data_IF_168864624654
#
_entry.id   IF_168864624654
#
_cell.length_a   1.000
_cell.length_b   1.000
_cell.length_c   1.000
_cell.angle_alpha   90.00
_cell.angle_beta   90.00
_cell.angle_gamma   90.00
#
_symmetry.space_group_name_H-M   'P 1'
#
loop_
_entity.id
_entity.type
_entity.pdbx_description
1 polymer ?
#
# COMPACT_ATOMS: atom_id res chain seq x y z
N UNK A 1 -17.01 -34.49 26.97
CA UNK A 1 -16.47 -35.44 28.52
C UNK A 1 -15.53 -36.32 28.71
N UNK A 2 -14.30 -35.74 28.46
CA UNK A 2 -13.15 -36.56 28.50
C UNK A 2 -12.30 -35.87 28.88
N UNK A 3 -12.37 -36.25 30.35
CA UNK A 3 -10.92 -35.85 31.28
C UNK A 3 -10.15 -36.65 31.24
N UNK A 4 -8.77 -36.25 31.06
CA UNK A 4 -7.42 -36.69 30.82
C UNK A 4 -7.07 -36.09 31.62
N UNK A 5 -6.02 -36.89 32.45
CA UNK A 5 -5.35 -36.84 34.14
C UNK A 5 -4.09 -36.63 33.49
N UNK A 6 -3.64 -35.26 34.10
CA UNK A 6 -2.13 -34.25 33.36
C UNK A 6 -1.59 -35.34 34.57
N UNK A 7 -0.04 -36.06 34.78
CA UNK A 7 1.07 -36.51 36.13
C UNK A 7 2.14 -35.92 35.18
N UNK A 8 2.63 -34.86 36.56
CA UNK A 8 3.97 -34.62 36.88
C UNK A 8 5.03 -35.04 36.95
N UNK A 9 6.23 -35.29 35.85
CA UNK A 9 6.91 -35.53 35.50
C UNK A 9 8.27 -34.48 36.88
N UNK A 10 8.64 -35.26 38.22
CA UNK A 10 9.47 -34.49 38.90
C UNK A 10 10.70 -35.15 38.48
N UNK A 11 12.04 -34.75 37.35
CA UNK A 11 13.36 -34.98 37.46
C UNK A 11 14.30 -33.65 38.07
N UNK A 12 14.67 -34.55 39.53
CA UNK A 12 15.70 -33.43 40.12
C UNK A 12 17.23 -33.96 39.54
N UNK A 13 17.80 -32.70 39.10
CA UNK A 13 19.15 -32.59 38.39
C UNK A 13 19.55 -32.26 39.56
N UNK A 14 21.10 -32.71 40.42
CA UNK A 14 21.31 -32.24 41.49
C UNK A 14 22.38 -32.03 40.73
N UNK A 15 22.98 -30.31 40.82
CA UNK A 15 24.22 -29.55 40.55
C UNK A 15 25.01 -29.41 41.39
N UNK A 16 26.22 -30.36 41.51
CA UNK A 16 27.19 -30.58 41.57
C UNK A 16 28.62 -29.67 41.71
N UNK A 17 28.53 -28.19 42.85
CA UNK A 17 29.21 -27.03 42.55
C UNK A 17 30.59 -27.50 42.83
N UNK A 18 31.23 -27.38 41.49
CA UNK A 18 32.80 -27.27 40.90
C UNK A 18 33.42 -26.06 41.58
N UNK A 19 33.83 -26.17 42.80
CA UNK A 19 35.04 -24.76 42.79
C UNK A 19 36.68 -24.59 41.89
N UNK A 20 35.82 -23.58 41.15
CA UNK A 20 36.61 -23.42 40.17
C UNK A 20 38.27 -22.60 40.40
N UNK A 21 39.26 -22.66 40.17
CA UNK A 21 40.52 -21.85 40.81
C UNK A 21 40.45 -20.58 40.03
N UNK A 22 40.85 -19.29 40.95
CA UNK A 22 41.24 -18.35 40.80
C UNK A 22 42.50 -18.22 39.93
N UNK A 23 42.62 -17.42 38.93
CA UNK A 23 43.67 -17.62 37.79
C UNK A 23 43.80 -16.09 38.25
N UNK A 24 44.74 -15.11 39.00
CA UNK A 24 45.01 -13.63 38.89
C UNK A 24 46.07 -13.54 37.70
N UNK A 25 45.38 -12.65 36.92
CA UNK A 25 46.04 -12.11 35.53
C UNK A 25 46.11 -11.38 34.74
N UNK A 26 45.57 -10.21 35.13
CA UNK A 26 44.76 -9.21 35.11
C UNK A 26 45.80 -8.21 33.79
N UNK A 27 45.19 -8.51 32.72
CA UNK A 27 46.19 -7.71 31.50
C UNK A 27 44.99 -6.47 31.19
N UNK A 28 45.38 -5.68 31.58
CA UNK A 28 44.72 -3.82 31.65
C UNK A 28 44.81 -3.29 30.05
N UNK A 29 43.65 -3.89 29.01
CA UNK A 29 43.70 -3.25 27.93
C UNK A 29 41.96 -2.04 28.15
N UNK A 30 42.04 -0.64 27.82
CA UNK A 30 41.28 0.54 28.08
C UNK A 30 40.10 0.44 27.63
N UNK A 31 38.62 -0.05 28.08
CA UNK A 31 37.29 -0.22 27.66
C UNK A 31 37.06 0.74 26.72
N UNK A 32 37.36 0.06 25.50
CA UNK A 32 36.73 0.77 24.10
C UNK A 32 35.17 1.04 24.46
N UNK A 33 34.99 2.56 23.69
CA UNK A 33 33.49 3.03 24.26
C UNK A 33 32.16 2.84 23.69
N UNK A 34 31.89 2.47 24.05
CA UNK A 34 30.28 1.78 23.21
C UNK A 34 29.64 2.31 21.81
N UNK A 35 30.27 3.86 22.07
CA UNK A 35 29.67 4.25 20.49
C UNK A 35 30.92 4.13 19.35
N UNK A 36 31.99 3.96 19.60
CA UNK A 36 32.95 3.15 18.77
C UNK A 36 32.55 1.71 18.44
N UNK A 37 31.99 0.89 19.45
CA UNK A 37 31.30 -0.65 19.59
C UNK A 37 30.47 -0.48 18.02
N UNK A 38 29.20 0.59 18.40
CA UNK A 38 28.47 0.31 17.48
C UNK A 38 28.53 0.75 15.92
N UNK A 39 29.33 1.91 15.86
CA UNK A 39 30.15 2.04 14.63
C UNK A 39 31.28 0.96 13.99
N UNK A 40 31.68 0.21 14.92
CA UNK A 40 32.58 -1.18 14.30
C UNK A 40 31.01 -1.80 13.54
N UNK A 41 30.29 -2.50 14.70
CA UNK A 41 29.28 -2.91 14.18
C UNK A 41 28.51 -2.20 12.82
N UNK A 42 28.30 -1.26 12.94
CA UNK A 42 27.03 -1.13 11.85
C UNK A 42 27.90 -0.99 10.69
N UNK A 43 29.29 -0.56 10.71
CA UNK A 43 30.40 -0.82 9.82
C UNK A 43 30.74 -2.42 9.24
N UNK A 44 30.51 -3.46 10.01
CA UNK A 44 31.03 -4.70 10.02
C UNK A 44 29.61 -5.73 8.74
N UNK A 45 28.68 -5.10 9.29
CA UNK A 45 26.81 -5.48 8.83
C UNK A 45 27.00 -4.80 7.20
N UNK A 46 27.72 -3.46 7.42
CA UNK A 46 27.53 -2.50 5.79
C UNK A 46 28.81 -2.98 4.80
N UNK A 47 29.98 -3.39 5.32
CA UNK A 47 31.11 -3.65 4.54
C UNK A 47 30.88 -4.58 3.91
N UNK A 48 30.45 -5.17 3.94
CA UNK A 48 30.44 -6.66 2.80
C UNK A 48 29.70 -6.91 1.71
N UNK A 49 28.88 -5.37 1.30
CA UNK A 49 27.88 -5.09 0.23
C UNK A 49 28.52 -4.37 -0.36
N UNK A 50 29.24 -3.96 -0.56
CA UNK A 50 30.30 -2.62 -1.37
C UNK A 50 31.38 -3.67 -2.67
N UNK A 51 31.05 -4.30 -3.85
CA UNK A 51 31.59 -4.72 -4.81
C UNK A 51 30.65 -5.53 -5.74
N UNK A 52 30.93 -4.16 -6.69
CA UNK A 52 30.05 -4.96 -8.13
C UNK A 52 28.58 -4.22 -8.03
N UNK A 53 28.37 -3.55 -9.42
CA UNK A 53 27.36 -3.28 -9.73
C UNK A 53 25.71 -3.84 -9.40
N UNK A 54 25.36 -4.81 -8.55
CA UNK A 54 24.67 -5.42 -8.12
C UNK A 54 23.34 -4.42 -7.72
N UNK A 55 22.13 -4.67 -8.69
CA UNK A 55 20.95 -3.89 -8.34
C UNK A 55 20.61 -4.43 -6.89
N UNK A 56 20.88 -3.58 -6.04
CA UNK A 56 19.98 -4.17 -4.48
C UNK A 56 18.56 -4.15 -4.76
N UNK A 57 18.45 -5.27 -5.01
CA UNK A 57 16.70 -5.23 -4.69
C UNK A 57 16.53 -5.36 -3.12
N UNK A 58 17.06 -5.40 -2.10
CA UNK A 58 16.91 -5.10 -1.02
C UNK A 58 16.51 -3.15 -0.85
N UNK A 59 15.24 -3.80 0.24
CA UNK A 59 14.19 -2.01 0.22
C UNK A 59 15.09 -1.63 1.31
N UNK A 60 15.84 -0.74 0.50
CA UNK A 60 16.17 0.65 2.15
C UNK A 60 15.51 0.60 3.08
N UNK A 61 15.68 0.42 4.40
CA UNK A 61 14.93 0.65 5.06
C UNK A 61 15.14 2.58 5.43
N UNK A 62 13.89 2.70 6.07
CA UNK A 62 13.47 4.33 6.75
C UNK A 62 14.13 4.97 6.98
N UNK A 63 14.74 3.90 8.06
CA UNK A 63 15.47 5.09 9.21
C UNK A 63 17.41 4.69 8.21
N UNK A 64 17.54 4.13 7.20
CA UNK A 64 18.77 3.93 6.79
C UNK A 64 18.58 4.99 5.18
N UNK A 65 17.19 5.45 4.50
CA UNK A 65 16.79 6.77 4.31
C UNK A 65 17.41 7.86 5.00
N UNK A 66 16.53 8.37 6.45
CA UNK A 66 16.20 9.34 6.93
C UNK A 66 18.28 9.32 7.39
N UNK A 67 19.13 8.58 7.81
CA UNK A 67 20.31 8.68 8.15
C UNK A 67 20.98 9.37 6.98
N UNK A 68 20.77 8.57 5.54
CA UNK A 68 21.55 9.36 4.15
C UNK A 68 21.13 10.31 4.01
N UNK A 69 20.01 11.11 4.13
CA UNK A 69 19.25 12.12 4.50
C UNK A 69 19.66 13.52 5.15
N UNK A 70 19.95 13.03 6.49
CA UNK A 70 20.74 13.57 7.60
C UNK A 70 22.45 13.64 7.24
N UNK A 71 22.66 12.68 6.65
CA UNK A 71 24.20 13.02 6.27
C UNK A 71 24.60 13.66 5.08
N UNK A 72 23.88 13.77 4.13
CA UNK A 72 23.85 14.80 3.13
C UNK A 72 23.36 16.45 2.95
N UNK A 73 22.20 16.43 3.72
CA UNK A 73 21.37 17.86 3.74
C UNK A 73 21.86 18.56 4.66
N UNK A 74 22.29 17.95 6.30
CA UNK A 74 22.14 18.61 7.31
C UNK A 74 20.92 18.59 8.06
N UNK A 75 21.34 18.75 9.16
CA UNK A 75 19.78 19.15 9.79
C UNK A 75 18.15 19.81 9.75
N UNK A 76 18.79 21.02 8.95
CA UNK A 76 18.08 21.81 8.73
C UNK A 76 17.37 22.32 7.36
N UNK A 77 17.53 21.45 6.64
CA UNK A 77 17.01 21.31 5.10
C UNK A 77 15.49 21.05 5.82
N UNK A 78 14.93 21.43 4.69
CA UNK A 78 13.14 21.85 4.53
C UNK A 78 12.75 20.48 3.93
N UNK A 79 13.72 19.86 3.35
CA UNK A 79 13.76 18.50 3.01
C UNK A 79 12.87 17.22 4.57
N UNK A 80 13.62 17.65 5.62
CA UNK A 80 13.68 16.64 6.59
C UNK A 80 12.43 17.09 7.21
N UNK A 81 11.83 18.13 7.63
CA UNK A 81 10.57 18.72 8.18
C UNK A 81 9.74 18.00 6.98
N UNK A 82 9.72 17.92 5.77
CA UNK A 82 8.39 17.44 4.53
C UNK A 82 8.57 16.04 4.92
N UNK A 83 9.69 15.31 5.15
CA UNK A 83 10.04 13.75 5.70
C UNK A 83 8.94 13.96 6.64
N UNK A 84 9.72 14.15 8.11
CA UNK A 84 8.55 14.16 9.37
C UNK A 84 7.21 14.03 9.06
N UNK A 85 6.89 15.74 8.66
CA UNK A 85 5.18 15.99 7.98
C UNK A 85 4.21 14.62 8.07
N UNK A 86 5.14 13.76 6.46
CA UNK A 86 4.67 13.02 6.07
C UNK A 86 4.48 11.58 6.72
N UNK A 87 5.86 11.78 7.69
CA UNK A 87 5.86 10.47 8.38
C UNK A 87 4.81 10.32 9.46
N UNK A 88 3.45 11.79 9.78
CA UNK A 88 2.36 11.78 10.38
C UNK A 88 2.01 10.93 10.59
N UNK A 89 1.60 9.95 11.48
CA UNK A 89 1.04 8.89 11.67
C UNK A 89 -1.01 9.41 11.42
N UNK A 90 -1.54 10.56 11.91
CA UNK A 90 -2.46 10.97 11.29
C UNK A 90 -2.45 11.48 9.44
N UNK A 91 -1.53 11.49 8.90
CA UNK A 91 -1.53 11.76 7.49
C UNK A 91 -1.87 10.55 7.04
N UNK A 92 -0.67 9.62 7.49
CA UNK A 92 -0.84 8.05 6.68
C UNK A 92 -2.38 7.47 7.24
N UNK A 93 -2.96 7.57 8.24
CA UNK A 93 -3.95 7.08 8.77
C UNK A 93 -5.46 7.83 8.06
N UNK A 94 -5.14 9.02 7.47
CA UNK A 94 -6.13 9.88 6.58
C UNK A 94 -6.39 9.25 5.44
N UNK A 95 -4.61 9.13 4.13
CA UNK A 95 -4.45 8.76 3.56
C UNK A 95 -5.00 7.51 3.38
N UNK A 96 -4.79 6.56 3.87
CA UNK A 96 -4.88 5.08 4.01
C UNK A 96 -6.95 4.86 3.80
N UNK A 97 -7.47 5.88 4.99
CA UNK A 97 -8.88 6.01 4.64
C UNK A 97 -9.37 6.93 3.35
N UNK A 98 -8.83 7.54 2.97
CA UNK A 98 -9.41 7.94 1.84
C UNK A 98 -9.36 6.84 0.37
N UNK A 99 -7.75 5.76 0.44
CA UNK A 99 -7.64 5.02 -0.42
C UNK A 99 -9.08 3.73 -0.31
N UNK A 100 -9.47 3.56 1.24
CA UNK A 100 -10.81 2.50 1.67
C UNK A 100 -12.07 3.43 0.51
N UNK A 101 -11.65 4.95 1.22
CA UNK A 101 -13.12 5.60 0.84
C UNK A 101 -12.79 5.64 -1.00
N UNK A 102 -11.56 5.63 -1.78
CA UNK A 102 -11.93 5.20 -3.55
C UNK A 102 -12.60 4.31 -3.93
N UNK A 103 -12.08 3.28 -3.12
CA UNK A 103 -12.22 1.82 -3.76
C UNK A 103 -13.92 1.43 -3.18
N UNK A 104 -14.74 2.21 -2.34
CA UNK A 104 -15.85 2.11 -2.11
C UNK A 104 -16.96 2.49 -3.33
N UNK A 105 -16.00 4.23 -3.48
CA UNK A 105 -16.89 4.87 -4.63
C UNK A 105 -15.80 4.11 -6.07
N UNK A 106 -15.79 3.66 -6.39
CA UNK A 106 -15.85 2.45 -7.41
C UNK A 106 -16.87 1.48 -7.52
N UNK A 107 -16.93 1.31 -6.38
CA UNK A 107 -17.89 0.10 -6.14
C UNK A 107 -19.47 0.87 -6.69
N UNK A 108 -19.70 1.81 -6.05
CA UNK A 108 -20.81 2.53 -6.18
C UNK A 108 -20.88 2.91 -7.29
N UNK A 109 -19.99 3.64 -8.03
CA UNK A 109 -20.07 3.74 -9.23
C UNK A 109 -20.02 2.36 -10.51
N UNK A 110 -19.63 1.63 -10.09
CA UNK A 110 -19.91 0.23 -10.96
C UNK A 110 -21.37 -0.61 -10.40
N UNK A 111 -21.56 -0.13 -9.63
CA UNK A 111 -23.17 -0.47 -9.18
C UNK A 111 -24.43 0.57 -9.56
N UNK A 112 -24.04 1.77 -10.01
CA UNK A 112 -24.56 2.59 -10.61
C UNK A 112 -24.94 2.54 -11.85
N UNK A 113 -23.44 2.22 -12.96
CA UNK A 113 -23.44 1.52 -14.15
C UNK A 113 -24.16 0.54 -14.70
N UNK A 114 -24.57 -0.47 -13.35
CA UNK A 114 -24.51 -1.93 -13.65
C UNK A 114 -26.46 -2.12 -13.83
N UNK A 115 -26.79 -0.57 -12.24
CA UNK A 115 -28.19 -0.63 -12.08
C UNK A 115 -29.20 0.39 -13.06
N UNK A 116 -28.20 1.32 -13.45
CA UNK A 116 -28.66 2.40 -14.59
C UNK A 116 -27.76 2.19 -15.77
N UNK A 117 -27.86 1.10 -16.66
CA UNK A 117 -27.35 1.61 -17.78
C UNK A 117 -27.51 2.86 -18.73
N UNK A 118 -26.53 3.88 -18.95
CA UNK A 118 -26.66 4.89 -19.97
C UNK A 118 -27.75 4.68 -21.08
N UNK A 119 -27.87 3.57 -21.00
CA UNK A 119 -29.35 3.34 -22.66
C UNK A 119 -29.78 1.66 -22.32
N UNK A 120 -30.50 2.09 -21.17
CA UNK A 120 -31.93 1.11 -21.31
C UNK A 120 -32.60 1.38 -22.21
N UNK A 121 -32.80 0.37 -23.37
CA UNK A 121 -33.73 0.60 -24.62
C UNK A 121 -35.08 0.08 -23.25
N UNK A 122 -35.97 1.54 -23.20
CA UNK A 122 -36.83 1.31 -23.13
C UNK A 122 -38.14 0.73 -24.30
N UNK A 123 -38.45 -0.16 -23.92
CA UNK A 123 -39.88 -0.78 -24.72
C UNK A 123 -40.74 -0.24 -24.06
N UNK A 124 -40.99 1.40 -24.94
CA UNK A 124 -42.49 1.58 -24.75
C UNK A 124 -43.34 1.11 -25.39
N UNK A 125 -44.07 0.79 -24.16
CA UNK A 125 -45.60 -0.03 -24.69
C UNK A 125 -46.22 1.18 -25.48
N UNK A 126 -46.67 0.44 -26.90
CA UNK A 126 -46.91 2.03 -27.98
C UNK A 126 -48.00 3.04 -27.31
N UNK A 127 -47.24 4.29 -27.22
CA UNK A 127 -47.99 5.65 -27.06
C UNK A 127 -49.14 5.42 -28.29
N UNK A 128 -50.66 5.61 -27.83
CA UNK A 128 -51.49 5.41 -29.10
C UNK A 128 -51.51 6.21 -30.01
N UNK A 129 -50.89 6.92 -31.11
CA UNK A 129 -51.14 8.07 -31.96
C UNK A 129 -52.40 7.98 -32.97
N UNK A 130 -53.63 8.59 -32.19
CA UNK A 130 -54.73 8.81 -32.79
C UNK A 130 -54.36 9.88 -33.77
N UNK A 131 -54.05 9.05 -35.23
CA UNK A 131 -53.93 10.44 -36.11
C UNK A 131 -55.55 10.84 -36.63
N UNK A 132 -55.81 12.14 -35.55
CA UNK A 132 -56.79 12.91 -36.20
C UNK A 132 -56.05 13.60 -37.19
N UNK A 133 -56.79 13.70 -38.26
CA UNK A 133 -56.47 14.66 -39.53
C UNK A 133 -56.77 16.17 -39.50
N UNK A 134 -56.30 16.96 -38.07
CA UNK A 134 -56.16 18.24 -37.72
C UNK A 134 -55.30 18.42 -36.92
N UNK A 135 -54.11 18.66 -37.19
CA UNK A 135 -53.52 19.83 -36.47
C UNK A 135 -52.98 20.13 -34.75
N UNK A 136 -53.34 19.42 -34.54
CA UNK A 136 -53.04 19.18 -32.62
C UNK A 136 -52.94 17.86 -31.88
N UNK A 137 -51.58 17.63 -31.56
CA UNK A 137 -51.19 16.36 -31.03
C UNK A 137 -51.64 16.46 -29.39
N UNK A 138 -52.61 15.63 -29.09
CA UNK A 138 -53.32 15.50 -28.00
C UNK A 138 -52.39 14.31 -27.24
N UNK A 139 -51.81 14.46 -25.95
CA UNK A 139 -51.41 13.20 -25.22
C UNK A 139 -52.44 12.96 -24.33
N UNK A 140 -52.42 11.71 -24.49
CA UNK A 140 -53.74 10.66 -23.94
C UNK A 140 -53.94 11.02 -22.31
N UNK A 141 -54.45 11.75 -22.08
CA UNK A 141 -54.80 12.42 -20.83
C UNK A 141 -55.60 13.01 -20.06
N UNK A 142 -56.57 12.94 -20.41
CA UNK A 142 -57.70 13.89 -20.08
C UNK A 142 -59.40 13.61 -20.96
N UNK A 143 -59.26 11.97 -20.43
CA UNK A 143 -61.09 11.64 -20.56
C UNK A 143 -61.74 11.31 -21.69
N UNK A 144 -61.67 10.51 -22.67
CA UNK A 144 -63.03 9.94 -23.18
C UNK A 144 -62.50 8.19 -23.20
N UNK A 145 -63.34 7.69 -23.13
CA UNK A 145 -63.44 6.19 -23.46
C UNK A 145 -63.26 5.44 -24.67
N UNK A 146 -62.76 6.11 -25.48
CA UNK A 146 -62.58 5.66 -27.03
C UNK A 146 -61.01 5.28 -27.63
N UNK A 147 -61.30 4.01 -27.26
CA UNK A 147 -60.01 3.38 -27.38
C UNK A 147 -59.86 3.34 -28.99
N UNK A 148 -58.96 4.51 -30.05
CA UNK A 148 -58.62 4.28 -31.09
C UNK A 148 -58.69 2.89 -31.92
N UNK A 149 -59.56 2.82 -33.10
CA UNK A 149 -59.67 1.18 -33.98
C UNK A 149 -58.27 1.62 -35.10
N UNK A 150 -57.88 2.31 -34.96
CA UNK A 150 -56.56 2.28 -35.52
C UNK A 150 -55.54 1.87 -35.48
N UNK A 151 -55.61 0.51 -35.89
CA UNK A 151 -54.32 -0.40 -35.21
C UNK A 151 -53.24 0.08 -34.91
N UNK A 152 -52.46 -0.39 -33.59
CA UNK A 152 -51.09 0.44 -33.39
C UNK A 152 -49.99 -0.18 -34.21
N UNK A 153 -49.06 0.44 -34.84
CA UNK A 153 -48.19 0.43 -35.82
C UNK A 153 -47.20 -0.06 -34.72
N UNK A 154 -46.71 -1.54 -34.91
CA UNK A 154 -45.76 -1.82 -34.15
C UNK A 154 -44.28 -1.22 -34.01
N UNK A 155 -44.11 0.09 -34.73
CA UNK A 155 -42.64 0.38 -34.96
C UNK A 155 -42.40 1.57 -34.25
N UNK A 156 -42.67 1.43 -33.25
CA UNK A 156 -41.56 2.24 -32.39
C UNK A 156 -40.34 2.06 -31.76
N UNK A 157 -39.44 3.10 -32.87
CA UNK A 157 -38.07 2.40 -32.96
C UNK A 157 -37.63 2.64 -31.41
N UNK A 158 -37.14 1.77 -30.62
CA UNK A 158 -36.73 2.07 -29.17
C UNK A 158 -35.92 2.93 -29.02
N UNK A 159 -36.22 3.88 -28.54
CA UNK A 159 -35.23 5.12 -28.24
C UNK A 159 -34.74 5.39 -26.48
N UNK A 160 -33.33 5.72 -26.74
CA UNK A 160 -33.24 6.21 -25.46
C UNK A 160 -33.59 7.13 -25.00
N UNK A 161 -34.40 7.02 -24.01
CA UNK A 161 -34.50 8.51 -22.57
C UNK A 161 -33.81 8.46 -21.88
N UNK A 162 -32.67 9.76 -22.57
CA UNK A 162 -31.53 10.07 -21.85
C UNK A 162 -32.19 10.93 -20.35
N UNK A 163 -33.20 11.74 -20.45
CA UNK A 163 -33.85 12.14 -19.44
C UNK A 163 -34.94 11.65 -17.87
N UNK A 164 -35.14 10.33 -17.93
CA UNK A 164 -35.53 9.78 -17.08
C UNK A 164 -35.05 9.02 -15.99
N UNK A 165 -33.12 9.43 -15.71
CA UNK A 165 -32.86 9.32 -14.33
C UNK A 165 -31.56 10.73 -14.03
N UNK A 166 -32.09 11.77 -14.28
CA UNK A 166 -31.61 13.56 -14.20
C UNK A 166 -30.59 12.95 -13.01
N UNK A 167 -30.66 12.75 -11.87
CA UNK A 167 -30.00 12.44 -10.54
C UNK A 167 -29.14 11.45 -10.87
N UNK A 168 -29.09 10.58 -11.53
CA UNK A 168 -28.01 9.52 -11.41
C UNK A 168 -27.14 10.09 -11.89
N UNK A 169 -26.98 10.79 -13.32
CA UNK A 169 -25.94 11.58 -13.98
C UNK A 169 -25.03 12.68 -13.13
N UNK A 170 -25.88 13.35 -12.31
CA UNK A 170 -25.22 14.11 -11.63
C UNK A 170 -24.82 13.73 -10.20
N UNK A 171 -25.07 12.45 -9.97
CA UNK A 171 -24.31 11.71 -9.18
C UNK A 171 -23.14 11.32 -9.20
N UNK A 172 -23.02 10.79 -10.73
CA UNK A 172 -22.09 10.12 -11.39
C UNK A 172 -21.06 11.02 -11.82
N UNK A 173 -21.42 12.31 -12.40
CA UNK A 173 -20.16 13.34 -12.73
C UNK A 173 -20.07 13.59 -11.17
N UNK A 174 -20.02 13.58 -9.96
CA UNK A 174 -20.01 14.07 -8.59
C UNK A 174 -19.12 13.30 -8.33
N UNK A 175 -19.31 11.99 -8.41
CA UNK A 175 -18.26 10.61 -8.21
C UNK A 175 -17.25 10.53 -8.65
N UNK A 176 -17.14 11.16 -10.30
CA UNK A 176 -16.18 10.98 -11.13
C UNK A 176 -14.97 11.99 -10.62
N UNK A 177 -15.62 13.42 -10.53
CA UNK A 177 -14.86 14.67 -10.17
C UNK A 177 -14.33 14.10 -8.78
N UNK A 178 -14.68 13.52 -7.83
CA UNK A 178 -14.21 12.75 -6.28
C UNK A 178 -12.97 12.13 -7.13
N UNK A 179 -13.22 10.97 -7.74
CA UNK A 179 -11.88 10.06 -7.70
C UNK A 179 -11.01 10.61 -8.36
N UNK A 180 -11.24 11.88 -9.61
CA UNK A 180 -10.37 12.53 -10.04
C UNK A 180 -9.24 12.99 -9.05
N UNK A 181 -10.77 13.72 -7.93
CA UNK A 181 -9.59 14.67 -6.94
C UNK A 181 -8.72 13.63 -5.98
N UNK A 182 -9.65 12.80 -5.70
CA UNK A 182 -8.57 11.80 -4.70
C UNK A 182 -7.31 11.33 -5.44
N UNK A 183 -7.24 10.67 -6.91
CA UNK A 183 -6.05 10.24 -7.65
C UNK A 183 -5.14 11.48 -7.75
N UNK A 184 -5.68 12.51 -7.66
CA UNK A 184 -4.57 14.17 -7.77
C UNK A 184 -3.82 14.41 -6.55
N UNK A 185 -4.49 14.07 -5.53
CA UNK A 185 -4.03 14.12 -3.85
C UNK A 185 -2.71 13.14 -3.67
N UNK A 186 -2.85 11.62 -4.28
CA UNK A 186 -2.08 10.56 -4.62
C UNK A 186 -0.90 10.78 -5.23
N UNK A 187 -1.15 11.59 -6.48
CA UNK A 187 -0.40 12.14 -7.59
C UNK A 187 0.87 13.10 -6.95
N UNK A 188 -0.07 13.86 -6.50
CA UNK A 188 1.25 14.75 -4.82
C UNK A 188 1.92 14.40 -3.76
N UNK A 189 0.83 13.53 -3.30
CA UNK A 189 1.82 12.66 -2.43
C UNK A 189 3.30 11.93 -2.78
N UNK A 190 3.18 11.48 -3.75
CA UNK A 190 4.09 10.64 -5.09
C UNK A 190 5.15 11.85 -5.78
N UNK A 191 4.76 12.54 -5.78
CA UNK A 191 5.60 13.66 -6.03
C UNK A 191 6.40 14.39 -4.92
N UNK A 192 5.93 14.53 -3.84
CA UNK A 192 6.53 15.01 -2.46
C UNK A 192 7.40 13.91 -2.55
N UNK A 193 6.83 12.84 -1.89
CA UNK A 193 7.90 11.54 -1.72
C UNK A 193 9.10 11.29 -2.57
N UNK A 194 8.81 11.95 -3.90
CA UNK A 194 10.09 11.92 -4.65
C UNK A 194 10.62 12.95 -4.80
N UNK A 195 10.66 13.92 -4.83
CA UNK A 195 11.39 15.34 -4.32
C UNK A 195 12.21 15.37 -2.74
N UNK A 196 11.54 14.46 -2.03
CA UNK A 196 12.35 14.43 -0.74
C UNK A 196 13.42 13.26 -0.87
N UNK A 197 13.31 12.12 -1.64
CA UNK A 197 14.05 11.47 -1.49
C UNK A 197 14.93 11.61 -2.61
N UNK A 198 14.80 12.20 -3.83
CA UNK A 198 15.08 12.86 -4.84
C UNK A 198 15.14 11.85 -6.29
N UNK A 199 14.98 12.42 -7.37
CA UNK A 199 14.92 11.72 -8.21
C UNK A 199 15.60 10.54 -9.07
N UNK A 200 17.07 10.83 -8.46
CA UNK A 200 18.07 9.11 -8.83
C UNK A 200 17.63 8.11 -7.77
N UNK A 201 17.43 9.03 -6.38
CA UNK A 201 17.56 7.24 -5.65
C UNK A 201 16.00 6.86 -5.51
N UNK A 202 15.09 7.44 -5.94
CA UNK A 202 13.53 7.71 -6.06
C UNK A 202 13.55 6.34 -7.53
N UNK A 203 14.24 6.12 -8.17
CA UNK A 203 14.40 5.64 -9.28
C UNK A 203 15.03 4.40 -9.15
N UNK A 204 15.75 4.02 -8.12
CA UNK A 204 16.30 2.64 -8.22
C UNK A 204 15.43 2.47 -7.25
N UNK A 205 14.28 2.36 -6.48
CA UNK A 205 13.44 1.77 -5.88
C UNK A 205 12.44 1.28 -7.23
N UNK A 206 12.56 0.26 -8.00
CA UNK A 206 11.42 0.33 -9.09
C UNK A 206 10.26 0.43 -8.20
N UNK A 207 9.51 -0.03 -7.12
CA UNK A 207 7.90 -0.50 -6.58
C UNK A 207 7.78 1.02 -6.89
N UNK A 208 8.66 2.05 -5.86
CA UNK A 208 8.14 3.42 -6.07
C UNK A 208 7.92 4.23 -7.60
N UNK A 209 8.88 3.73 -8.68
CA UNK A 209 8.95 4.50 -9.75
C UNK A 209 7.96 3.98 -10.23
N UNK A 210 7.35 2.55 -10.50
CA UNK A 210 6.53 1.75 -10.92
C UNK A 210 4.65 2.46 -10.13
N UNK A 211 5.17 2.37 -8.90
CA UNK A 211 3.69 3.15 -8.36
C UNK A 211 3.79 4.91 -8.79
N UNK A 212 4.88 5.87 -9.41
CA UNK A 212 4.34 6.80 -10.05
C UNK A 212 4.04 6.95 -11.62
N UNK A 213 4.59 5.68 -12.28
CA UNK A 213 3.79 5.48 -13.41
C UNK A 213 2.39 5.35 -13.43
N UNK A 214 2.23 4.23 -12.98
CA UNK A 214 0.70 4.00 -12.90
C UNK A 214 -0.09 4.32 -12.31
N UNK A 215 -0.11 5.14 -11.42
CA UNK A 215 -0.71 6.44 -11.18
C UNK A 215 -1.02 7.74 -11.72
N UNK A 216 0.41 8.31 -12.80
CA UNK A 216 0.24 9.10 -13.62
C UNK A 216 -0.21 8.66 -14.88
N UNK A 217 -0.39 7.34 -14.97
CA UNK A 217 -1.55 7.06 -16.36
C UNK A 217 -2.32 6.80 -16.38
N UNK A 218 -2.86 6.03 -14.99
CA UNK A 218 -4.17 5.85 -14.82
C UNK A 218 -5.10 7.32 -14.69
N UNK A 219 -4.69 8.22 -14.09
CA UNK A 219 -5.00 10.15 -14.05
C UNK A 219 -5.20 10.77 -15.84
N UNK A 220 -3.75 9.87 -16.16
CA UNK A 220 -3.94 10.52 -17.50
C UNK A 220 -5.16 9.79 -18.03
N UNK A 221 -5.07 8.88 -18.25
CA UNK A 221 -6.38 7.66 -18.79
C UNK A 221 -7.53 8.34 -18.54
N UNK A 222 -7.54 8.32 -17.04
CA UNK A 222 -8.96 8.88 -16.70
C UNK A 222 -9.44 10.41 -17.17
N UNK A 223 -8.38 11.19 -17.36
CA UNK A 223 -8.82 12.71 -17.56
C UNK A 223 -9.06 12.63 -19.23
N UNK A 224 -8.56 12.12 -19.89
CA UNK A 224 -8.51 11.43 -21.38
C UNK A 224 -9.72 11.11 -22.06
N UNK A 225 -10.53 10.10 -21.05
CA UNK A 225 -11.67 9.16 -21.38
C UNK A 225 -12.93 10.23 -21.24
N UNK A 226 -12.70 11.03 -20.33
CA UNK A 226 -13.52 12.06 -19.78
C UNK A 226 -13.68 13.35 -21.40
N UNK A 227 -12.85 13.78 -21.04
CA UNK A 227 -12.81 15.08 -22.12
C UNK A 227 -13.00 14.25 -23.94
N UNK A 228 -12.71 13.03 -24.36
CA UNK A 228 -12.41 11.59 -25.19
C UNK A 228 -13.98 11.90 -25.47
N UNK A 229 -15.11 11.31 -24.72
CA UNK A 229 -16.32 11.61 -24.78
C UNK A 229 -16.56 9.75 -25.64
N UNK A 230 -15.59 8.64 -25.63
CA UNK A 230 -15.70 7.81 -26.63
C UNK A 230 -16.06 6.83 -25.61
N UNK A 231 -16.74 6.05 -26.46
CA UNK A 231 -17.21 4.63 -25.74
C UNK A 231 -16.18 3.58 -25.60
N UNK A 232 -15.88 3.14 -24.45
CA UNK A 232 -15.05 2.81 -23.84
C UNK A 232 -14.98 1.91 -22.38
N UNK A 233 -16.09 0.99 -22.40
CA UNK A 233 -16.68 0.17 -21.02
C UNK A 233 -15.32 -0.60 -21.22
N UNK A 234 -14.36 -0.90 -22.23
CA UNK A 234 -13.31 -2.01 -21.78
C UNK A 234 -12.05 -1.23 -20.82
N UNK A 235 -12.06 0.28 -20.75
CA UNK A 235 -10.99 1.01 -20.45
C UNK A 235 -11.31 0.98 -18.57
N UNK A 236 -12.51 0.74 -18.36
CA UNK A 236 -13.04 0.95 -17.07
C UNK A 236 -12.89 -0.30 -15.93
N UNK A 237 -12.79 -1.61 -16.72
CA UNK A 237 -11.65 -2.40 -16.11
C UNK A 237 -10.32 -1.96 -16.01
N UNK A 238 -9.79 -1.97 -17.11
CA UNK A 238 -8.38 -1.62 -16.70
C UNK A 238 -8.26 -0.63 -15.49
N UNK A 239 -8.54 0.39 -15.94
CA UNK A 239 -8.70 1.68 -14.38
C UNK A 239 -8.72 0.86 -12.71
N UNK A 240 -9.85 0.30 -12.76
CA UNK A 240 -10.02 -0.56 -11.51
C UNK A 240 -8.82 -1.03 -11.37
N UNK A 241 -8.05 -1.76 -12.39
CA UNK A 241 -6.87 -2.63 -12.25
C UNK A 241 -5.94 -1.66 -11.43
N UNK A 242 -5.25 -0.45 -12.78
CA UNK A 242 -4.35 0.55 -12.15
C UNK A 242 -4.99 1.27 -10.09
N UNK A 243 -5.83 0.86 -10.00
CA UNK A 243 -6.15 1.89 -8.35
C UNK A 243 -6.12 0.17 -7.73
N UNK A 244 -6.67 -0.57 -7.76
CA UNK A 244 -6.34 -1.81 -6.91
C UNK A 244 -4.74 -2.10 -6.81
N UNK A 245 -3.36 -1.74 -7.87
CA UNK A 245 -2.25 -1.65 -7.81
C UNK A 245 -2.02 -1.05 -6.31
N UNK A 246 -2.77 0.26 -5.84
CA UNK A 246 -2.57 1.06 -4.41
C UNK A 246 -2.46 0.26 -3.10
N UNK A 247 -3.20 -0.38 -3.27
CA UNK A 247 -2.81 -1.97 -2.05
C UNK A 247 -1.65 -2.87 -2.41
N UNK A 248 -1.04 -2.98 -3.47
CA UNK A 248 0.66 -3.29 -3.28
C UNK A 248 1.45 -2.34 -2.77
N UNK A 249 1.35 -1.63 -3.06
CA UNK A 249 1.45 -0.01 -2.46
C UNK A 249 1.62 0.00 -1.13
N UNK A 250 0.40 0.07 -0.49
CA UNK A 250 0.46 0.01 0.89
C UNK A 250 0.75 -1.04 1.22
N UNK A 251 0.76 -2.33 0.94
CA UNK A 251 0.93 -3.45 1.27
C UNK A 251 2.33 -3.66 1.21
N UNK A 252 3.57 -3.47 0.62
CA UNK A 252 4.78 -2.73 0.39
C UNK A 252 5.37 -1.97 1.82
N UNK A 253 4.85 -0.80 1.45
CA UNK A 253 4.69 0.14 2.68
C UNK A 253 4.91 -0.47 3.98
N UNK A 254 3.60 -1.16 4.83
CA UNK A 254 3.53 -2.23 5.62
C UNK A 254 4.41 -2.61 5.82
N UNK A 255 4.70 -3.48 5.46
CA UNK A 255 5.71 -4.75 5.01
C UNK A 255 7.18 -4.06 5.24
N UNK A 256 7.74 -3.14 4.96
CA UNK A 256 8.79 -2.45 4.95
C UNK A 256 9.01 -2.10 6.77
N UNK A 257 7.61 -1.51 7.04
CA UNK A 257 7.83 -0.85 8.24
C UNK A 257 8.00 -2.27 9.20
N UNK A 258 7.41 -3.05 9.18
CA UNK A 258 7.12 -4.46 9.60
C UNK A 258 8.49 -4.80 9.73
N UNK A 259 9.18 -4.60 8.82
CA UNK A 259 10.51 -5.22 8.63
C UNK A 259 11.73 -4.37 9.62
N UNK A 260 11.01 -3.57 9.56
CA UNK A 260 11.91 -2.64 10.20
C UNK A 260 11.89 -2.99 11.85
N UNK A 261 10.49 -2.82 12.27
CA UNK A 261 10.44 -2.77 13.88
C UNK A 261 11.09 -4.38 14.06
N UNK A 262 10.29 -5.61 13.38
CA UNK A 262 11.68 -6.88 13.49
C UNK A 262 12.73 -6.68 13.81
N UNK A 263 13.29 -5.90 12.71
CA UNK A 263 14.36 -5.75 12.74
C UNK A 263 15.66 -5.07 14.02
N UNK A 264 14.91 -4.10 14.49
CA UNK A 264 15.00 -2.93 15.64
C UNK A 264 14.92 -4.19 16.86
N UNK A 265 13.74 -5.04 16.88
CA UNK A 265 13.87 -5.88 18.14
C UNK A 265 14.59 -6.47 18.24
N UNK A 266 15.66 -7.23 17.15
CA UNK A 266 16.57 -8.21 17.62
C UNK A 266 17.61 -7.75 17.61
N UNK A 267 17.97 -5.80 17.35
CA UNK A 267 19.37 -5.42 17.69
C UNK A 267 19.59 -5.55 19.23
N UNK A 268 18.93 -4.80 20.33
CA UNK A 268 19.44 -5.38 21.35
C UNK A 268 19.40 -6.68 21.96
N UNK A 269 18.64 -7.55 20.92
CA UNK A 269 19.23 -9.15 21.66
C UNK A 269 20.34 -9.42 20.88
N UNK A 270 20.99 -9.08 19.82
CA UNK A 270 22.25 -9.22 19.54
C UNK A 270 23.27 -8.58 20.12
N UNK A 271 23.24 -7.40 20.39
CA UNK A 271 24.07 -6.78 21.05
C UNK A 271 24.14 -6.81 22.60
N UNK A 272 23.14 -7.77 23.22
CA UNK A 272 22.99 -8.42 24.57
C UNK A 272 24.35 -10.12 24.32
N UNK A 273 23.80 -10.72 23.45
CA UNK A 273 24.26 -11.74 23.13
C UNK A 273 26.09 -11.85 22.83
N UNK A 274 26.08 -10.66 21.91
CA UNK A 274 27.68 -10.04 22.18
C UNK A 274 28.71 -9.81 23.15
N UNK A 275 27.65 -9.30 24.12
CA UNK A 275 28.09 -9.06 25.66
C UNK A 275 28.31 -10.07 26.37
N UNK A 276 27.31 -10.84 26.17
CA UNK A 276 27.76 -12.44 27.03
C UNK A 276 28.71 -12.76 26.18
N UNK A 277 29.07 -13.13 24.81
CA UNK A 277 30.06 -13.69 24.05
C UNK A 277 31.66 -13.20 24.69
N UNK A 278 31.85 -11.18 24.96
CA UNK A 278 33.04 -10.73 25.30
C UNK A 278 33.14 -11.61 26.45
N UNK A 279 32.08 -11.57 27.37
CA UNK A 279 32.15 -11.60 29.05
C UNK A 279 32.97 -13.39 29.09
N UNK A 280 32.42 -14.09 28.42
CA UNK A 280 32.76 -15.33 28.55
C UNK A 280 33.98 -16.04 27.86
N UNK A 281 34.54 -15.14 26.69
CA UNK A 281 35.94 -14.84 26.36
C UNK A 281 36.87 -14.79 27.25
N UNK A 282 36.37 -13.22 28.06
CA UNK A 282 37.27 -12.82 29.48
C UNK A 282 37.43 -14.07 30.53
N UNK A 283 36.05 -14.65 30.90
CA UNK A 283 36.21 -15.35 31.97
C UNK A 283 37.33 -17.17 30.77
N UNK A 284 37.63 -16.75 30.05
CA UNK A 284 38.69 -18.08 29.74
C UNK A 284 37.91 -19.72 29.45
N UNK A 285 36.07 -19.03 29.32
CA UNK A 285 35.51 -20.23 29.15
C UNK A 285 35.02 -20.46 27.24
N UNK A 286 35.28 -21.94 27.02
CA UNK A 286 35.33 -21.78 25.67
C UNK A 286 34.06 -21.58 25.25
N UNK A 287 33.88 -20.92 24.23
CA UNK A 287 32.49 -20.46 23.66
C UNK A 287 32.22 -22.61 23.20
N UNK A 288 30.89 -22.59 23.11
CA UNK A 288 30.26 -23.81 22.36
C UNK A 288 30.54 -23.32 20.64
N UNK A 289 31.11 -24.23 19.43
CA UNK A 289 31.00 -24.07 18.42
C UNK A 289 29.65 -24.04 17.88
N UNK A 290 29.97 -22.73 17.15
CA UNK A 290 28.28 -22.28 16.74
C UNK A 290 27.71 -23.56 16.01
N UNK A 291 26.41 -23.72 16.58
CA UNK A 291 25.80 -25.40 16.25
C UNK A 291 25.44 -24.98 14.88
N UNK A 292 25.87 -26.38 13.75
CA UNK A 292 25.69 -26.12 12.50
C UNK A 292 24.19 -25.51 12.03
N UNK A 293 23.17 -25.58 12.98
CA UNK A 293 22.09 -25.03 12.60
C UNK A 293 22.10 -23.38 13.25
N UNK A 294 22.73 -23.17 13.51
CA UNK A 294 23.00 -21.53 14.03
C UNK A 294 23.64 -21.18 12.58
N UNK A 295 24.82 -21.93 11.89
CA UNK A 295 25.35 -21.54 10.66
C UNK A 295 24.81 -21.18 9.60
N UNK A 296 23.62 -22.31 9.73
CA UNK A 296 22.19 -22.38 8.38
C UNK A 296 21.37 -21.34 8.35
N UNK A 297 20.81 -21.18 9.71
CA UNK A 297 20.12 -19.55 9.90
C UNK A 297 20.79 -18.87 9.76
N UNK A 298 21.97 -18.14 9.90
CA UNK A 298 22.92 -17.28 9.52
C UNK A 298 23.10 -17.23 7.85
N UNK A 299 22.95 -18.20 7.62
CA UNK A 299 23.00 -18.50 5.44
C UNK A 299 22.27 -17.98 5.00
N UNK A 300 20.98 -18.18 5.61
CA UNK A 300 19.67 -18.46 5.47
C UNK A 300 18.65 -17.03 5.38
N UNK A 301 19.36 -16.33 6.37
CA UNK A 301 18.92 -15.00 6.77
C UNK A 301 19.73 -13.42 5.81
N UNK A 302 20.36 -14.52 5.22
CA UNK A 302 21.61 -13.39 4.14
C UNK A 302 20.77 -13.21 2.86
N UNK A 303 19.80 -14.09 2.34
CA UNK A 303 19.20 -14.38 1.43
C UNK A 303 17.92 -13.60 1.19
#
# INVERSE_FOLDING_TARGET
MVTGNLTPLEEGVSFTSSTVPETKGASSEPPISRVERRSRLSSMVAVNVTAENKVNFGIPSRQSMADFALEKHGEDDWRNKVHHFLGQKWLQLTLSGLLVADVLIIFAELFLQAEYPSCRLVERDCEACCSGSGAERWLAGSGHDEVCEAGYEPIGVPGCDSYKWHTVHVIEEVLFYTTVGILSIFLVENLVEMAVLGVRKYFQQVFLALDFFVVTISLTMELTLHLMHSQLGQMVAILVIFRLWRFVRIGHGIMEVASELTHDQYLPLIDYVMDCEDKMRQAGIKIPEKTQKCKKLLEDGHH
#
